data_IF_756265082620
#
_entry.id   IF_756265082620
#
_cell.length_a   1.000
_cell.length_b   1.000
_cell.length_c   1.000
_cell.angle_alpha   90.00
_cell.angle_beta   90.00
_cell.angle_gamma   90.00
#
_symmetry.space_group_name_H-M   'P 1'
#
loop_
_entity.id
_entity.type
_entity.pdbx_description
1 polymer ?
#
# COMPACT_ATOMS: atom_id res chain seq x y z
N UNK A 1 7.58 1.91 35.39
CA UNK A 1 6.94 2.27 34.31
C UNK A 1 7.70 2.73 33.14
N UNK A 2 8.32 1.61 32.50
CA UNK A 2 9.28 1.28 31.88
C UNK A 2 8.63 1.07 30.02
N UNK A 3 9.01 2.06 29.35
CA UNK A 3 8.43 2.33 28.07
C UNK A 3 9.24 0.93 27.62
N UNK A 4 9.66 0.05 27.33
CA UNK A 4 9.91 -1.19 26.67
C UNK A 4 9.38 -1.63 25.44
N UNK A 5 9.05 -0.52 24.41
CA UNK A 5 7.78 -0.84 22.83
C UNK A 5 9.12 -0.06 21.99
N UNK A 6 9.91 -0.94 21.11
CA UNK A 6 9.66 -0.94 19.43
C UNK A 6 11.02 -1.91 18.74
N UNK A 7 11.27 -2.62 19.44
CA UNK A 7 12.73 -3.52 18.81
C UNK A 7 12.59 -4.70 18.59
N UNK A 8 11.09 -5.12 18.76
CA UNK A 8 11.22 -6.47 18.56
C UNK A 8 9.66 -6.76 17.40
N UNK A 9 9.46 -5.68 16.61
CA UNK A 9 8.59 -6.15 15.86
C UNK A 9 7.72 -6.83 14.98
N UNK A 10 8.89 -7.39 14.14
CA UNK A 10 8.33 -8.62 13.48
C UNK A 10 8.08 -10.00 13.89
N UNK A 11 8.84 -10.84 14.63
CA UNK A 11 8.80 -11.91 15.64
C UNK A 11 7.65 -11.69 16.98
N UNK A 12 7.00 -10.38 17.36
CA UNK A 12 6.06 -10.39 18.14
C UNK A 12 4.31 -10.39 17.29
N UNK A 13 4.22 -9.95 16.60
CA UNK A 13 3.17 -10.82 15.19
C UNK A 13 2.18 -11.57 15.37
N UNK A 14 1.17 -11.72 16.06
CA UNK A 14 0.47 -13.05 15.78
C UNK A 14 0.46 -13.40 14.30
N UNK A 15 1.00 -14.95 14.01
CA UNK A 15 1.09 -15.56 12.90
C UNK A 15 -0.69 -15.68 12.29
N UNK A 16 -0.74 -15.75 11.08
CA UNK A 16 -2.18 -16.25 10.81
C UNK A 16 -2.28 -17.79 11.02
N UNK A 17 -4.13 -17.73 11.72
CA UNK A 17 -4.30 -19.33 11.71
C UNK A 17 -3.82 -20.12 10.24
N UNK A 18 -3.69 -21.87 10.25
CA UNK A 18 -3.52 -22.01 8.91
C UNK A 18 -4.71 -22.34 8.26
N UNK A 19 -6.05 -22.22 8.71
CA UNK A 19 -7.44 -22.70 8.18
C UNK A 19 -7.82 -21.06 7.28
N UNK A 20 -7.24 -19.88 7.80
CA UNK A 20 -7.46 -18.51 7.52
C UNK A 20 -6.75 -17.99 6.00
N UNK A 21 -5.92 -18.97 6.01
CA UNK A 21 -4.18 -18.50 5.15
C UNK A 21 -4.86 -18.25 4.07
N UNK A 22 -5.74 -18.71 3.09
CA UNK A 22 -6.42 -18.90 2.27
C UNK A 22 -7.30 -17.36 1.74
N UNK A 23 -7.55 -16.96 2.64
CA UNK A 23 -8.46 -15.81 2.35
C UNK A 23 -7.72 -14.23 2.65
N UNK A 24 -6.50 -14.27 3.31
CA UNK A 24 -5.87 -13.13 3.54
C UNK A 24 -5.01 -12.72 1.98
N UNK A 25 -5.45 -11.65 1.55
CA UNK A 25 -4.84 -10.72 0.71
C UNK A 25 -4.08 -9.26 1.05
N UNK A 26 -2.67 -9.46 0.70
CA UNK A 26 -2.21 -8.30 1.02
C UNK A 26 -2.62 -7.51 -0.32
N UNK A 27 -3.23 -6.45 -0.12
CA UNK A 27 -4.08 -5.90 -1.25
C UNK A 27 -2.65 -4.64 -1.41
N UNK A 28 -1.77 -4.60 -1.16
CA UNK A 28 -0.29 -3.33 -1.24
C UNK A 28 0.61 -3.66 -0.34
N UNK A 29 1.69 -4.17 -1.10
CA UNK A 29 3.08 -4.68 -0.56
C UNK A 29 4.25 -4.36 -1.76
N UNK A 30 5.33 -4.36 -0.93
CA UNK A 30 7.12 -3.62 -1.55
C UNK A 30 7.62 -5.15 -1.81
N UNK A 31 7.53 -6.20 -2.42
CA UNK A 31 8.43 -6.94 -1.73
C UNK A 31 9.69 -7.29 -2.75
N UNK A 32 9.71 -6.24 -3.27
CA UNK A 32 10.57 -6.25 -4.58
C UNK A 32 11.85 -4.98 -3.81
N UNK A 33 11.85 -4.69 -2.27
CA UNK A 33 12.86 -3.96 -1.89
C UNK A 33 13.14 -5.13 -0.68
N UNK A 34 12.64 -6.84 -0.85
CA UNK A 34 13.07 -7.54 0.47
C UNK A 34 14.52 -7.58 -0.04
N UNK A 35 15.13 -7.68 1.01
CA UNK A 35 16.72 -7.34 1.49
C UNK A 35 17.76 -8.72 -0.11
N UNK A 36 16.61 -9.95 0.40
CA UNK A 36 17.16 -11.35 -0.86
C UNK A 36 16.84 -10.73 -2.45
N UNK A 37 16.17 -9.67 -2.69
CA UNK A 37 16.95 -8.80 -3.98
C UNK A 37 17.93 -8.38 -4.57
N UNK A 38 18.62 -8.10 -3.22
CA UNK A 38 20.04 -7.56 -3.31
C UNK A 38 21.28 -7.79 -2.87
N UNK A 39 21.31 -9.43 -2.58
CA UNK A 39 22.04 -10.02 -2.30
C UNK A 39 23.31 -9.69 -3.61
N UNK A 40 24.12 -9.51 -3.22
CA UNK A 40 25.20 -9.06 -3.97
C UNK A 40 25.90 -10.71 -4.41
N UNK A 41 25.73 -11.98 -3.54
CA UNK A 41 26.08 -12.57 -4.44
C UNK A 41 25.69 -13.62 -5.05
N UNK A 42 24.57 -13.01 -5.35
CA UNK A 42 23.31 -13.62 -6.26
C UNK A 42 23.57 -12.79 -7.75
N UNK A 43 23.22 -13.50 -9.11
CA UNK A 43 22.89 -12.48 -9.91
C UNK A 43 21.44 -12.09 -9.99
N UNK A 44 21.19 -10.90 -10.64
CA UNK A 44 19.80 -10.32 -10.61
C UNK A 44 18.47 -11.44 -10.67
N UNK A 45 18.32 -12.52 -12.05
CA UNK A 45 17.84 -13.40 -12.22
C UNK A 45 17.17 -14.27 -10.77
N UNK A 46 18.54 -14.81 -10.30
CA UNK A 46 18.76 -15.76 -9.08
C UNK A 46 18.01 -14.99 -8.14
N UNK A 47 18.35 -13.60 -7.75
CA UNK A 47 17.55 -12.70 -6.42
C UNK A 47 16.16 -12.88 -6.78
N UNK A 48 15.97 -12.27 -7.88
CA UNK A 48 14.25 -12.98 -8.16
C UNK A 48 13.40 -13.83 -8.21
N UNK A 49 14.65 -14.99 -8.86
CA UNK A 49 14.16 -16.61 -8.42
C UNK A 49 13.86 -16.55 -6.83
N UNK A 50 14.89 -16.40 -5.62
CA UNK A 50 14.68 -16.39 -4.48
C UNK A 50 13.12 -15.61 -3.90
N UNK A 51 13.33 -14.76 -4.14
CA UNK A 51 11.87 -13.63 -3.38
C UNK A 51 10.39 -13.99 -3.92
N UNK A 52 10.88 -15.26 -5.72
CA UNK A 52 9.62 -15.62 -5.59
C UNK A 52 9.18 -16.51 -4.89
N UNK A 53 9.98 -17.89 -4.71
CA UNK A 53 10.10 -18.72 -3.69
C UNK A 53 9.88 -18.41 -2.51
N UNK A 54 10.44 -17.32 -1.82
CA UNK A 54 9.73 -16.84 -0.05
C UNK A 54 8.14 -16.29 -0.26
N UNK A 55 7.75 -15.63 -1.79
CA UNK A 55 6.17 -15.21 -1.48
C UNK A 55 5.72 -16.25 -1.49
N UNK A 56 5.94 -17.58 -2.64
CA UNK A 56 5.14 -19.13 -2.37
C UNK A 56 4.77 -19.33 -1.59
N UNK A 57 6.30 -19.06 -0.59
CA UNK A 57 5.99 -20.18 1.04
C UNK A 57 5.58 -18.91 1.68
N UNK A 58 4.86 -17.92 1.57
CA UNK A 58 4.33 -16.86 2.35
C UNK A 58 2.76 -17.65 3.01
N UNK A 59 2.57 -17.33 4.25
CA UNK A 59 1.06 -17.91 4.60
C UNK A 59 -0.01 -16.71 3.76
N UNK A 60 -0.42 -16.68 3.14
CA UNK A 60 -1.40 -15.77 2.46
C UNK A 60 -2.01 -16.25 1.04
N UNK A 61 -2.78 -15.54 0.31
CA UNK A 61 -3.40 -16.33 -1.01
C UNK A 61 -3.16 -15.33 -1.97
N UNK A 62 -3.24 -13.79 -1.45
CA UNK A 62 -2.39 -13.67 -2.20
C UNK A 62 -1.56 -12.23 -2.05
N UNK A 63 -0.55 -11.66 -2.91
CA UNK A 63 0.25 -10.59 -2.61
C UNK A 63 0.22 -9.70 -3.88
N UNK A 64 -0.35 -8.32 -3.51
CA UNK A 64 -0.58 -7.31 -4.58
C UNK A 64 1.03 -6.57 -4.55
N UNK A 65 2.08 -6.83 -5.34
CA UNK A 65 3.18 -6.56 -5.36
C UNK A 65 3.14 -4.95 -6.11
N UNK A 66 3.82 -3.91 -5.44
CA UNK A 66 4.00 -2.56 -6.09
C UNK A 66 4.75 -2.54 -6.98
N UNK A 67 4.72 -1.77 -7.57
CA UNK A 67 6.06 -0.85 -8.21
C UNK A 67 6.46 0.37 -7.81
N UNK A 68 7.01 0.88 -7.39
CA UNK A 68 7.19 2.18 -6.58
C UNK A 68 7.98 3.35 -7.66
N UNK A 69 8.90 2.85 -8.56
CA UNK A 69 10.11 3.83 -9.43
C UNK A 69 10.25 2.69 -10.47
N UNK A 70 11.08 3.02 -11.32
CA UNK A 70 11.80 2.74 -12.31
C UNK A 70 12.88 1.72 -11.67
N UNK A 71 13.32 1.22 -11.20
CA UNK A 71 14.30 0.59 -10.36
C UNK A 71 13.43 -0.61 -9.93
N UNK A 72 12.64 -0.89 -9.53
CA UNK A 72 11.73 -1.88 -9.01
C UNK A 72 10.67 -2.59 -9.95
N UNK A 73 10.22 -1.89 -10.71
CA UNK A 73 9.59 -2.04 -11.88
C UNK A 73 9.83 -3.62 -12.88
N UNK A 74 10.86 -3.68 -13.00
CA UNK A 74 11.76 -4.82 -13.99
C UNK A 74 11.90 -6.13 -12.61
N UNK A 75 11.94 -5.79 -11.67
CA UNK A 75 11.60 -7.17 -10.64
C UNK A 75 10.30 -7.34 -10.55
N UNK A 76 9.19 -6.91 -10.71
CA UNK A 76 7.94 -6.95 -9.92
C UNK A 76 7.47 -7.71 -11.49
N UNK A 77 7.54 -7.28 -12.52
CA UNK A 77 7.55 -7.73 -13.79
C UNK A 77 8.02 -9.13 -13.84
N UNK A 78 9.29 -9.49 -13.78
CA UNK A 78 9.93 -10.73 -13.45
C UNK A 78 9.49 -11.70 -12.69
N UNK A 79 8.80 -11.26 -11.40
CA UNK A 79 8.12 -12.14 -10.82
C UNK A 79 6.87 -12.32 -11.06
N UNK A 80 6.22 -11.57 -12.49
CA UNK A 80 4.70 -12.10 -12.41
C UNK A 80 4.74 -12.98 -13.86
N UNK A 81 5.83 -12.25 -14.77
CA UNK A 81 5.78 -13.43 -15.85
C UNK A 81 5.99 -14.92 -15.29
N UNK A 82 6.87 -15.39 -14.26
CA UNK A 82 7.10 -16.73 -13.53
C UNK A 82 5.82 -17.77 -13.17
N UNK A 83 4.44 -16.49 -12.98
CA UNK A 83 3.71 -17.43 -12.64
C UNK A 83 2.61 -17.98 -13.20
N UNK A 84 2.38 -17.19 -15.05
CA UNK A 84 1.98 -17.78 -16.03
C UNK A 84 2.38 -19.52 -16.72
N UNK A 85 2.74 -20.09 -15.51
CA UNK A 85 3.56 -21.64 -16.19
C UNK A 85 2.62 -22.56 -15.31
N UNK A 86 1.69 -22.24 -14.22
CA UNK A 86 1.47 -23.16 -13.13
C UNK A 86 0.21 -23.93 -13.81
N UNK A 87 -0.19 -24.58 -14.93
CA UNK A 87 -1.19 -25.51 -15.35
C UNK A 87 -0.49 -26.79 -15.18
N UNK A 88 -1.25 -27.53 -13.84
CA UNK A 88 -2.07 -28.98 -13.72
C UNK A 88 -2.74 -28.94 -13.13
N UNK A 89 -4.06 -29.30 -13.39
CA UNK A 89 -5.42 -30.34 -12.67
C UNK A 89 -5.51 -29.79 -11.12
N UNK A 90 -6.45 -28.61 -11.52
CA UNK A 90 -8.05 -28.45 -10.09
C UNK A 90 -8.94 -27.64 -11.05
N UNK A 91 -9.46 -27.90 -10.57
CA UNK A 91 -10.94 -27.54 -11.39
C UNK A 91 -11.43 -25.93 -11.35
N UNK A 92 -10.90 -25.26 -10.79
CA UNK A 92 -11.01 -23.94 -10.07
C UNK A 92 -9.79 -23.12 -10.54
N UNK A 93 -10.50 -21.73 -11.09
CA UNK A 93 -8.93 -20.80 -11.41
C UNK A 93 -8.07 -20.82 -10.93
N UNK A 94 -7.04 -20.93 -10.65
CA UNK A 94 -5.67 -20.90 -10.18
C UNK A 94 -5.72 -19.16 -9.80
N UNK A 95 -6.24 -18.61 -9.02
CA UNK A 95 -5.87 -17.38 -8.20
C UNK A 95 -4.29 -17.06 -8.55
N UNK A 96 -3.69 -16.12 -8.87
CA UNK A 96 -2.37 -15.76 -8.70
C UNK A 96 -2.09 -15.77 -7.47
N UNK A 97 -0.99 -16.20 -7.04
CA UNK A 97 -0.75 -15.81 -5.96
C UNK A 97 0.06 -14.21 -5.95
N UNK A 98 0.36 -14.04 -6.83
CA UNK A 98 0.63 -12.53 -7.17
C UNK A 98 0.44 -11.95 -8.22
N UNK A 99 0.23 -10.69 -7.63
CA UNK A 99 -0.69 -9.77 -8.60
C UNK A 99 0.75 -8.58 -9.15
N UNK A 100 1.15 -8.63 -10.22
CA UNK A 100 2.11 -6.89 -10.36
C UNK A 100 1.43 -6.03 -10.59
N UNK A 101 1.62 -5.28 -9.51
CA UNK A 101 1.30 -3.21 -10.03
C UNK A 101 2.33 -2.70 -10.74
N UNK A 102 2.14 -1.80 -11.89
CA UNK A 102 2.79 -1.19 -12.61
C UNK A 102 2.36 0.87 -12.43
N UNK A 103 3.46 1.24 -11.65
CA UNK A 103 3.25 2.73 -11.78
C UNK A 103 4.53 3.75 -11.45
N UNK A 104 4.45 4.99 -11.23
CA UNK A 104 4.95 6.15 -10.60
C UNK A 104 4.75 6.55 -9.76
N UNK A 105 5.03 6.58 -8.44
CA UNK A 105 4.85 6.57 -7.61
C UNK A 105 5.38 8.22 -7.30
N UNK A 106 4.43 8.79 -6.74
CA UNK A 106 4.81 10.60 -6.59
C UNK A 106 6.13 11.18 -6.49
N UNK A 107 6.77 10.13 -5.06
CA UNK A 107 7.98 10.42 -4.83
C UNK A 107 9.24 10.52 -5.90
N UNK A 108 8.68 10.02 -7.40
CA UNK A 108 9.50 10.22 -8.61
C UNK A 108 8.96 10.87 -9.21
N UNK A 109 7.83 11.94 -9.29
CA UNK A 109 7.24 12.62 -10.04
C UNK A 109 8.49 13.50 -10.60
N UNK A 110 9.57 13.86 -9.88
CA UNK A 110 10.44 15.09 -10.23
C UNK A 110 11.69 14.65 -11.43
N UNK A 111 10.92 13.18 -11.63
CA UNK A 111 12.07 12.29 -12.26
C UNK A 111 11.58 12.67 -14.06
N UNK A 112 9.88 13.03 -13.84
CA UNK A 112 9.45 12.95 -14.98
C UNK A 112 9.23 14.54 -15.72
N UNK A 113 9.79 15.20 -17.12
CA UNK A 113 9.32 16.04 -17.88
C UNK A 113 8.16 16.05 -18.50
N UNK A 114 7.16 17.27 -18.22
CA UNK A 114 5.89 17.53 -19.08
C UNK A 114 6.45 17.59 -20.56
N UNK A 115 7.51 17.91 -21.14
CA UNK A 115 7.86 18.45 -22.51
C UNK A 115 7.38 17.33 -23.16
N UNK A 116 7.50 17.58 -24.79
CA UNK A 116 7.62 16.26 -25.63
C UNK A 116 8.58 15.86 -26.14
N UNK A 117 9.71 16.11 -25.96
CA UNK A 117 10.66 15.77 -25.70
C UNK A 117 11.99 15.97 -24.28
N UNK A 118 12.64 14.66 -24.56
CA UNK A 118 13.47 15.07 -23.09
C UNK A 118 14.21 16.14 -22.85
N UNK A 119 14.27 16.33 -21.79
CA UNK A 119 15.00 17.30 -21.87
C UNK A 119 16.61 17.67 -21.69
N UNK A 120 17.28 19.09 -22.38
CA UNK A 120 18.47 18.31 -23.48
C UNK A 120 19.69 18.75 -22.55
N UNK A 121 19.26 19.48 -20.99
CA UNK A 121 19.85 20.02 -19.96
C UNK A 121 19.24 19.69 -18.54
N UNK A 122 19.65 18.35 -18.01
CA UNK A 122 19.21 18.13 -16.92
C UNK A 122 19.53 19.08 -15.66
N UNK A 123 20.20 19.74 -15.60
CA UNK A 123 20.21 21.14 -14.23
C UNK A 123 19.28 22.25 -15.12
N UNK A 124 18.95 22.48 -16.07
CA UNK A 124 18.22 23.49 -16.55
C UNK A 124 16.64 22.68 -16.12
N UNK A 125 16.54 21.65 -16.57
CA UNK A 125 15.01 21.26 -16.09
C UNK A 125 14.77 21.18 -14.63
N UNK A 126 15.25 20.41 -13.70
CA UNK A 126 15.58 20.45 -12.17
C UNK A 126 15.51 22.69 -11.71
N UNK A 127 15.82 23.14 -12.34
CA UNK A 127 15.72 24.17 -12.13
C UNK A 127 14.26 24.63 -12.47
N UNK A 128 14.02 24.71 -13.36
CA UNK A 128 12.55 25.39 -13.98
C UNK A 128 11.51 24.35 -13.30
N UNK A 129 12.00 23.13 -12.79
CA UNK A 129 10.70 22.44 -12.13
C UNK A 129 10.88 22.89 -9.92
N UNK A 130 11.91 23.54 -9.58
CA UNK A 130 11.86 24.18 -8.63
C UNK A 130 12.14 25.79 -8.65
N UNK A 131 11.34 26.15 -9.54
CA UNK A 131 11.67 27.62 -9.91
C UNK A 131 10.73 27.87 -9.33
N UNK A 132 10.90 29.20 -7.91
CA UNK A 132 10.62 29.87 -7.09
C UNK A 132 10.36 29.47 -5.54
N UNK A 133 11.40 28.31 -5.50
CA UNK A 133 11.72 27.68 -4.15
C UNK A 133 12.79 28.28 -3.97
N UNK A 134 12.95 28.42 -2.29
CA UNK A 134 13.76 29.12 -1.70
C UNK A 134 15.16 28.09 -1.71
N UNK A 135 15.99 28.67 -2.39
CA UNK A 135 17.79 28.22 -2.53
C UNK A 135 17.23 27.06 -3.34
N UNK A 136 16.69 26.98 -4.24
CA UNK A 136 16.19 25.68 -5.57
C UNK A 136 17.33 25.47 -5.72
N UNK A 137 18.25 27.04 -6.76
CA UNK A 137 19.40 26.98 -7.24
C UNK A 137 21.04 25.93 -6.22
N UNK A 138 20.41 26.43 -5.27
CA UNK A 138 21.97 26.09 -4.56
C UNK A 138 21.55 24.37 -4.05
N UNK A 139 20.20 23.93 -3.35
CA UNK A 139 19.75 22.67 -3.54
C UNK A 139 19.96 21.86 -4.59
N UNK A 140 19.86 22.47 -6.30
CA UNK A 140 20.06 21.39 -6.86
C UNK A 140 21.18 21.26 -7.43
N UNK A 141 22.07 22.20 -7.43
CA UNK A 141 23.71 22.39 -7.89
C UNK A 141 24.27 21.01 -6.62
N UNK A 142 23.65 21.12 -5.33
CA UNK A 142 24.73 20.22 -4.69
C UNK A 142 24.09 18.60 -4.60
N UNK A 143 22.95 18.79 -5.18
CA UNK A 143 22.50 17.29 -5.65
C UNK A 143 22.42 16.72 -7.07
N UNK A 144 22.81 17.42 -7.97
CA UNK A 144 22.72 17.48 -9.28
C UNK A 144 23.42 15.89 -9.92
N UNK A 145 24.30 15.76 -9.43
CA UNK A 145 25.03 14.23 -9.56
C UNK A 145 23.97 13.67 -9.15
N UNK A 146 23.35 13.21 -8.39
CA UNK A 146 22.50 12.57 -7.74
C UNK A 146 21.14 12.25 -8.20
N UNK A 147 20.77 13.33 -8.81
CA UNK A 147 19.53 13.08 -9.45
C UNK A 147 19.95 12.44 -10.55
N UNK A 148 18.43 11.76 -11.40
CA UNK A 148 18.53 10.63 -12.45
C UNK A 148 18.32 11.94 -13.62
N UNK A 149 18.73 11.07 -14.61
CA UNK A 149 18.36 11.81 -15.96
C UNK A 149 16.73 11.77 -16.23
N UNK A 150 16.29 13.30 -16.82
CA UNK A 150 14.72 13.13 -16.81
C UNK A 150 14.00 12.64 -17.97
N UNK A 151 12.99 11.99 -17.38
CA UNK A 151 11.74 11.18 -18.46
C UNK A 151 10.91 11.97 -19.15
N UNK A 152 10.63 11.54 -20.55
CA UNK A 152 8.94 12.18 -21.08
C UNK A 152 8.13 11.31 -20.05
N UNK A 153 6.64 12.41 -19.88
CA UNK A 153 5.62 11.63 -19.46
C UNK A 153 5.05 10.44 -20.70
N UNK A 154 5.22 10.94 -21.84
CA UNK A 154 4.99 9.92 -22.92
C UNK A 154 5.88 8.72 -22.90
N UNK A 155 7.30 8.63 -21.91
CA UNK A 155 8.08 7.53 -22.10
C UNK A 155 7.47 6.97 -20.86
N UNK A 156 7.03 7.45 -19.85
CA UNK A 156 6.37 6.48 -18.72
C UNK A 156 5.52 6.12 -18.59
N UNK A 157 4.33 6.63 -19.61
CA UNK A 157 2.79 6.31 -20.24
C UNK A 157 3.33 4.71 -20.94
N UNK A 158 3.87 4.75 -22.20
CA UNK A 158 4.54 3.90 -22.48
C UNK A 158 5.04 2.37 -21.91
N UNK A 159 5.64 2.96 -20.80
CA UNK A 159 5.96 1.51 -19.83
C UNK A 159 5.20 0.82 -19.20
N UNK A 160 4.25 2.32 -18.21
CA UNK A 160 3.35 1.50 -17.64
C UNK A 160 2.24 0.91 -18.62
N UNK A 161 2.03 0.96 -19.80
CA UNK A 161 1.31 0.50 -20.89
C UNK A 161 1.82 -0.72 -20.88
N UNK A 162 2.87 -1.33 -21.31
CA UNK A 162 3.49 -2.15 -21.81
C UNK A 162 3.16 -2.69 -20.41
N UNK A 163 3.44 -2.89 -19.46
CA UNK A 163 3.32 -3.56 -17.80
C UNK A 163 2.23 -3.93 -17.78
N UNK A 164 1.10 -3.41 -17.75
CA UNK A 164 -0.45 -3.60 -17.67
C UNK A 164 -1.01 -4.46 -18.92
N UNK A 165 -0.71 -4.27 -20.18
CA UNK A 165 -1.03 -4.99 -21.29
C UNK A 165 -0.71 -6.82 -21.04
N UNK A 166 0.59 -6.59 -20.64
CA UNK A 166 1.52 -7.86 -20.42
C UNK A 166 1.00 -8.84 -19.53
N UNK A 167 0.28 -7.95 -18.74
CA UNK A 167 -0.09 -9.03 -17.29
C UNK A 167 -1.68 -8.66 -17.43
N UNK A 168 -2.77 -9.10 -17.54
CA UNK A 168 -4.34 -8.85 -17.64
C UNK A 168 -4.63 -8.75 -16.42
N UNK A 169 -4.00 -9.36 -15.33
CA UNK A 169 -4.58 -9.24 -13.86
C UNK A 169 -3.97 -7.92 -12.95
N UNK A 170 -3.09 -7.31 -13.24
CA UNK A 170 -2.28 -6.25 -13.25
C UNK A 170 -2.94 -5.02 -12.92
N UNK A 171 -2.72 -4.10 -11.86
CA UNK A 171 -3.73 -3.13 -11.59
C UNK A 171 -2.44 -2.21 -11.65
N UNK A 172 -3.13 -0.33 -11.82
CA UNK A 172 -1.98 0.73 -11.97
C UNK A 172 -1.87 0.62 -10.51
N UNK A 173 -0.55 0.61 -9.93
CA UNK A 173 0.22 1.06 -8.71
C UNK A 173 1.80 1.27 -8.76
N UNK A 174 2.48 1.85 -7.91
CA UNK A 174 1.81 2.80 -7.11
C UNK A 174 1.37 4.44 -7.48
N UNK A 175 0.73 4.87 -7.21
CA UNK A 175 0.51 6.25 -8.32
C UNK A 175 0.04 7.36 -7.47
N UNK A 176 -0.05 8.38 -7.07
CA UNK A 176 -0.76 9.09 -6.13
C UNK A 176 0.10 11.17 -5.91
N UNK A 177 -0.46 11.30 -5.07
CA UNK A 177 -0.05 12.59 -4.64
C UNK A 177 0.74 12.53 -3.24
N UNK A 178 1.92 13.11 -3.27
CA UNK A 178 2.24 13.35 -2.28
C UNK A 178 2.80 14.57 -1.70
N UNK A 179 2.53 15.56 -0.68
CA UNK A 179 2.58 16.84 -0.60
C UNK A 179 3.70 17.03 0.77
N UNK A 180 4.24 16.19 1.42
CA UNK A 180 5.09 16.00 2.63
C UNK A 180 6.53 15.43 1.88
N UNK A 181 6.53 14.52 0.47
CA UNK A 181 7.62 14.78 0.39
C UNK A 181 9.15 15.70 -0.13
N UNK A 182 9.96 15.12 0.15
CA UNK A 182 11.16 16.07 0.08
C UNK A 182 12.10 15.43 -1.02
N UNK A 183 13.16 16.21 -1.98
CA UNK A 183 14.11 15.04 -2.39
C UNK A 183 15.46 14.84 -1.66
N UNK A 184 15.28 13.63 -1.13
CA UNK A 184 17.15 13.30 -0.50
C UNK A 184 18.17 13.70 -0.94
N UNK A 185 19.01 14.00 -0.26
CA UNK A 185 20.52 15.06 -0.66
C UNK A 185 21.25 13.90 -1.30
N UNK A 186 21.30 12.92 -1.18
CA UNK A 186 21.82 11.55 -1.75
C UNK A 186 20.78 11.17 -2.83
N UNK A 187 21.57 10.34 -3.77
CA UNK A 187 20.63 9.06 -4.28
C UNK A 187 20.24 8.58 -3.40
N UNK A 188 18.78 7.57 -4.13
CA UNK A 188 18.22 6.73 -3.43
C UNK A 188 18.72 5.65 -4.08
N UNK A 189 20.05 5.07 -2.80
CA UNK A 189 20.71 3.76 -2.82
C UNK A 189 19.57 3.04 -1.67
N UNK A 190 18.52 2.14 -1.80
CA UNK A 190 18.54 1.38 -1.31
C UNK A 190 19.15 0.16 -0.90
N UNK A 191 19.18 0.44 0.61
CA UNK A 191 20.61 -0.59 1.09
C UNK A 191 20.34 -1.56 2.20
N UNK A 192 19.50 -2.62 1.99
CA UNK A 192 18.69 -3.50 3.37
C UNK A 192 19.80 -4.10 4.02
N UNK A 193 21.13 -4.00 4.37
CA UNK A 193 21.69 -3.91 5.13
C UNK A 193 22.64 -3.44 5.90
N UNK A 194 22.48 -1.73 5.90
CA UNK A 194 22.77 -0.49 6.25
C UNK A 194 22.53 -0.82 7.26
N UNK A 195 23.52 -0.69 8.61
CA UNK A 195 23.25 -1.28 9.88
C UNK A 195 22.06 -0.78 11.09
N UNK A 196 21.74 0.07 10.65
CA UNK A 196 20.12 1.00 11.30
C UNK A 196 19.03 -0.06 11.33
N UNK A 197 19.23 -1.29 11.21
CA UNK A 197 18.15 -2.06 11.33
C UNK A 197 17.48 -2.53 12.89
N UNK A 198 17.79 -1.37 14.09
CA UNK A 198 17.62 -1.14 15.09
C UNK A 198 16.91 0.16 15.78
N UNK A 199 16.32 0.75 14.62
CA UNK A 199 15.67 2.09 14.97
C UNK A 199 14.33 1.90 13.75
N UNK A 200 13.49 1.55 13.95
CA UNK A 200 12.10 1.48 13.09
C UNK A 200 12.31 2.60 11.62
N UNK A 201 13.36 2.10 10.61
CA UNK A 201 13.53 2.18 9.80
C UNK A 201 12.91 1.81 8.56
N UNK A 202 11.47 1.80 8.85
CA UNK A 202 10.53 1.29 7.86
C UNK A 202 10.88 2.40 6.73
N UNK A 203 11.47 1.42 5.77
CA UNK A 203 11.57 1.73 4.57
C UNK A 203 10.13 1.39 3.69
N UNK A 204 9.27 1.83 3.91
CA UNK A 204 7.80 1.87 3.49
C UNK A 204 7.49 3.21 2.67
N UNK A 205 6.64 3.04 1.68
CA UNK A 205 6.12 4.26 1.22
C UNK A 205 5.58 5.52 1.94
N UNK A 206 4.94 4.99 3.15
CA UNK A 206 3.98 5.66 3.46
C UNK A 206 4.36 5.55 5.44
N UNK A 207 5.58 4.92 5.35
CA UNK A 207 6.19 5.19 7.14
C UNK A 207 6.94 6.53 6.99
N UNK A 208 5.71 7.40 7.86
CA UNK A 208 6.86 8.58 8.73
C UNK A 208 7.83 8.22 8.40
N UNK A 209 8.97 9.41 8.28
CA UNK A 209 10.19 9.58 8.44
C UNK A 209 9.68 9.98 10.36
N UNK A 210 10.17 9.47 10.82
CA UNK A 210 9.76 9.46 12.59
C UNK A 210 10.60 10.72 12.75
N UNK A 211 11.50 11.18 11.95
CA UNK A 211 11.43 12.61 12.16
C UNK A 211 10.06 13.63 11.58
N UNK A 212 8.94 13.77 12.01
CA UNK A 212 8.19 14.40 11.86
C UNK A 212 8.50 15.78 12.78
N UNK A 213 8.08 16.82 12.30
CA UNK A 213 8.71 18.44 12.77
C UNK A 213 7.70 19.10 13.72
N UNK A 214 7.72 17.84 14.86
CA UNK A 214 7.55 18.92 15.91
C UNK A 214 7.21 18.02 17.38
N UNK A 215 8.40 17.22 17.27
CA UNK A 215 8.60 16.34 18.92
C UNK A 215 8.97 17.49 19.65
N UNK A 216 8.88 18.03 20.79
CA UNK A 216 9.80 18.14 21.82
C UNK A 216 11.07 17.72 21.98
N UNK A 217 11.98 18.54 21.83
CA UNK A 217 13.24 18.41 22.52
C UNK A 217 13.20 17.41 23.40
N UNK A 218 14.03 15.97 23.42
CA UNK A 218 14.43 15.28 24.41
C UNK A 218 16.01 16.05 24.15
N UNK A 219 16.26 16.56 25.94
CA UNK A 219 17.47 17.23 25.86
C UNK A 219 18.14 15.74 26.34
N UNK A 220 19.58 15.65 25.34
CA UNK A 220 20.28 14.21 25.75
C UNK A 220 21.58 15.17 26.29
N UNK A 221 21.22 15.61 27.99
CA UNK A 221 22.93 15.88 28.30
C UNK A 221 23.83 14.73 27.83
N UNK A 222 24.77 14.87 26.92
CA UNK A 222 26.05 14.29 27.06
C UNK A 222 27.12 15.02 26.74
N UNK A 223 27.82 15.23 28.12
CA UNK A 223 29.07 15.42 28.26
C UNK A 223 29.82 16.21 27.55
N UNK A 224 30.53 17.44 27.93
CA UNK A 224 31.47 18.26 27.22
C UNK A 224 32.56 18.15 26.98
N UNK A 225 33.14 17.83 25.33
CA UNK A 225 34.09 18.81 24.56
C UNK A 225 34.18 19.40 23.29
N UNK A 226 33.81 20.64 23.39
CA UNK A 226 33.67 21.55 22.10
C UNK A 226 34.69 21.08 20.63
N UNK A 227 33.42 20.76 19.54
CA UNK A 227 33.66 20.96 18.11
C UNK A 227 32.58 20.67 17.48
N UNK A 228 31.84 21.88 16.97
CA UNK A 228 31.23 22.20 16.14
C UNK A 228 30.99 21.17 14.71
N UNK A 229 30.64 20.35 14.35
CA UNK A 229 29.93 19.11 13.59
C UNK A 229 28.63 19.73 13.03
N UNK A 230 28.47 21.01 12.13
CA UNK A 230 26.99 21.10 11.25
C UNK A 230 26.93 20.34 10.11
N UNK A 231 25.92 18.73 10.63
CA UNK A 231 25.67 17.97 9.28
C UNK A 231 24.51 18.46 9.12
N UNK A 232 24.64 18.78 7.90
CA UNK A 232 23.42 18.88 6.68
C UNK A 232 22.21 17.76 7.06
N UNK A 233 21.12 18.26 6.65
CA UNK A 233 20.22 17.44 6.96
C UNK A 233 20.16 16.49 5.72
N UNK A 234 19.67 15.41 5.93
CA UNK A 234 19.49 14.42 5.00
C UNK A 234 18.58 14.74 3.54
N UNK A 235 17.47 15.23 3.89
CA UNK A 235 16.65 15.95 2.77
C UNK A 235 16.57 17.20 2.56
N UNK A 236 16.79 17.51 1.38
CA UNK A 236 16.30 19.36 0.62
C UNK A 236 15.31 19.61 1.21
N UNK A 237 14.96 20.59 0.69
CA UNK A 237 13.93 21.82 0.97
C UNK A 237 12.65 21.54 -0.87
N UNK A 238 13.62 20.85 -1.41
CA UNK A 238 12.80 20.71 -3.11
C UNK A 238 12.04 19.75 -2.77
N UNK A 239 10.46 20.31 -3.23
CA UNK A 239 9.64 19.47 -3.25
C UNK A 239 9.21 19.26 -4.70
N UNK A 240 8.59 18.46 -5.46
CA UNK A 240 7.78 18.60 -6.64
C UNK A 240 6.61 19.37 -6.77
N UNK A 241 6.80 20.50 -7.27
CA UNK A 241 5.03 21.22 -7.29
C UNK A 241 3.89 20.56 -7.79
N UNK A 242 2.52 20.56 -6.46
CA UNK A 242 1.50 19.66 -6.50
C UNK A 242 0.83 19.79 -8.32
N UNK A 243 0.81 20.85 -9.06
CA UNK A 243 0.79 20.61 -10.13
C UNK A 243 1.31 19.83 -10.85
N UNK A 244 2.38 19.87 -10.49
CA UNK A 244 3.17 18.56 -11.48
C UNK A 244 2.95 17.37 -11.23
N UNK A 245 3.00 16.79 -9.81
CA UNK A 245 1.96 15.55 -9.49
C UNK A 245 1.00 15.34 -9.95
N UNK A 246 -0.12 16.20 -10.08
CA UNK A 246 -1.34 15.98 -10.52
C UNK A 246 -1.37 15.98 -12.04
N UNK A 247 -0.37 16.61 -12.73
CA UNK A 247 -0.17 15.81 -14.11
C UNK A 247 -0.35 14.80 -14.50
N UNK A 248 1.02 14.27 -13.78
CA UNK A 248 1.21 12.61 -14.13
C UNK A 248 0.34 11.88 -13.50
N UNK A 249 0.18 12.09 -12.11
CA UNK A 249 -0.92 11.10 -11.98
C UNK A 249 -2.02 10.80 -12.80
N UNK A 250 -2.61 12.04 -12.97
CA UNK A 250 -3.85 12.00 -14.21
C UNK A 250 -3.78 11.51 -15.44
N UNK A 251 -2.17 11.33 -16.17
CA UNK A 251 -2.05 11.01 -17.31
C UNK A 251 -2.39 8.85 -16.63
N UNK A 252 -1.45 8.53 -15.69
CA UNK A 252 -1.62 7.55 -15.50
C UNK A 252 -2.70 6.77 -15.21
N UNK A 253 -3.67 7.71 -14.35
CA UNK A 253 -5.15 7.13 -14.37
C UNK A 253 -6.12 6.98 -15.70
N UNK A 254 -5.77 7.85 -16.47
CA UNK A 254 -6.56 8.21 -17.49
C UNK A 254 -6.02 6.76 -18.73
N UNK A 255 -4.66 6.34 -18.25
CA UNK A 255 -4.29 5.06 -19.04
C UNK A 255 -5.12 4.03 -18.54
N UNK A 256 -5.05 4.26 -17.35
CA UNK A 256 -5.45 3.07 -16.06
C UNK A 256 -7.38 2.34 -16.88
N UNK A 257 -7.76 3.74 -16.81
CA UNK A 257 -9.52 3.96 -17.61
C UNK A 257 -9.50 2.98 -18.74
N UNK A 258 -8.58 3.53 -19.52
CA UNK A 258 -8.59 2.95 -21.23
C UNK A 258 -8.70 1.52 -21.07
N UNK A 259 -7.51 0.68 -20.12
CA UNK A 259 -7.37 -0.11 -19.91
C UNK A 259 -8.15 -1.01 -19.38
N UNK A 260 -9.00 -0.44 -18.70
CA UNK A 260 -9.78 -0.52 -17.76
C UNK A 260 -8.98 -1.65 -16.59
N UNK A 261 -8.16 -1.08 -15.59
CA UNK A 261 -7.15 -0.92 -14.66
C UNK A 261 -7.72 -0.58 -13.41
N UNK A 262 -7.76 -1.40 -12.55
CA UNK A 262 -8.36 -1.01 -10.79
C UNK A 262 -6.66 0.15 -10.48
N UNK A 263 -6.62 0.64 -9.55
CA UNK A 263 -5.92 1.47 -9.18
C UNK A 263 -5.53 1.45 -7.50
N UNK A 264 -4.00 1.62 -7.35
CA UNK A 264 -3.47 1.72 -5.89
C UNK A 264 -3.30 2.62 -6.08
N UNK A 265 -4.06 4.10 -4.72
CA UNK A 265 -3.51 5.45 -4.83
C UNK A 265 -3.15 6.26 -3.52
N UNK A 266 -1.70 6.51 -3.95
CA UNK A 266 -1.05 7.23 -2.93
C UNK A 266 -1.94 8.38 -2.56
N UNK A 267 -1.67 9.04 -1.14
CA UNK A 267 -2.29 10.11 -0.40
C UNK A 267 -2.20 11.00 0.52
N UNK A 268 -1.06 11.26 0.57
CA UNK A 268 -0.36 12.06 1.69
C UNK A 268 -0.52 13.48 2.02
N UNK A 269 -1.27 14.38 2.93
CA UNK A 269 -1.34 15.63 3.36
C UNK A 269 -1.63 16.47 2.33
N UNK A 270 -2.44 15.33 1.37
CA UNK A 270 -2.96 15.74 0.06
C UNK A 270 -4.61 15.61 -0.32
N UNK A 271 -5.51 15.49 0.82
CA UNK A 271 -7.06 14.92 0.23
C UNK A 271 -7.54 15.58 0.14
N UNK A 272 -7.74 17.39 0.31
CA UNK A 272 -8.63 18.21 -0.88
C UNK A 272 -7.91 18.09 -2.40
N UNK A 273 -6.86 17.77 -2.29
CA UNK A 273 -6.08 17.85 -3.71
C UNK A 273 -7.08 16.78 -4.52
N UNK A 274 -6.75 15.47 -3.61
CA UNK A 274 -7.21 13.92 -3.88
C UNK A 274 -8.68 14.09 -4.15
N UNK A 275 -9.87 14.73 -3.07
CA UNK A 275 -10.90 15.23 -3.88
C UNK A 275 -11.31 15.52 -5.26
N UNK A 276 -10.83 17.18 -5.29
CA UNK A 276 -10.64 17.46 -6.87
C UNK A 276 -10.15 16.67 -7.80
N UNK A 277 -9.19 16.24 -7.77
CA UNK A 277 -8.69 15.12 -8.36
C UNK A 277 -9.76 14.09 -8.86
N UNK A 278 -10.33 13.38 -8.23
CA UNK A 278 -11.33 12.32 -8.46
C UNK A 278 -13.01 13.17 -8.55
N UNK A 279 -12.67 14.40 -9.00
CA UNK A 279 -14.22 14.79 -9.52
C UNK A 279 -13.50 15.20 -11.07
N UNK A 280 -12.49 15.78 -11.14
CA UNK A 280 -11.94 15.64 -12.46
C UNK A 280 -12.51 15.05 -13.15
N UNK A 281 -11.56 13.95 -12.92
CA UNK A 281 -11.28 12.52 -13.28
C UNK A 281 -12.64 12.05 -13.72
N UNK A 282 -13.74 11.92 -13.03
CA UNK A 282 -15.31 11.61 -13.21
C UNK A 282 -15.64 12.47 -14.23
N UNK A 283 -15.12 13.48 -14.41
CA UNK A 283 -15.63 14.38 -15.56
C UNK A 283 -15.12 14.16 -17.43
N UNK A 284 -13.85 13.99 -16.70
CA UNK A 284 -13.31 13.64 -17.99
C UNK A 284 -13.05 12.30 -18.52
N UNK A 285 -13.70 11.36 -17.55
CA UNK A 285 -13.92 10.23 -18.48
C UNK A 285 -15.23 9.95 -17.58
N UNK A 286 -16.46 10.23 -18.15
CA UNK A 286 -17.71 10.00 -17.72
C UNK A 286 -18.14 8.69 -18.12
N UNK A 287 -17.76 8.05 -18.83
CA UNK A 287 -18.00 6.55 -19.31
C UNK A 287 -19.04 6.78 -20.68
N UNK A 288 -19.83 5.58 -20.23
CA UNK A 288 -20.89 5.41 -21.60
C UNK A 288 -20.44 4.68 -22.58
N UNK A 289 -20.01 4.80 -23.96
CA UNK A 289 -20.03 3.83 -24.85
C UNK A 289 -17.99 3.67 -24.96
N UNK A 290 -17.27 4.08 -23.80
CA UNK A 290 -15.81 3.84 -23.96
C UNK A 290 -16.22 3.61 -22.34
N UNK A 291 -15.24 2.96 -21.87
CA UNK A 291 -14.85 3.00 -20.29
C UNK A 291 -14.57 4.20 -19.55
N UNK A 292 -15.06 4.37 -18.30
CA UNK A 292 -15.12 5.64 -17.85
C UNK A 292 -14.74 5.43 -16.51
N UNK A 293 -14.21 6.18 -15.22
CA UNK A 293 -13.90 6.01 -13.99
C UNK A 293 -14.65 5.16 -13.28
N UNK A 294 -15.78 4.88 -13.75
CA UNK A 294 -16.67 4.42 -12.94
C UNK A 294 -16.84 3.08 -13.30
N UNK A 295 -15.91 2.99 -13.99
CA UNK A 295 -15.86 1.21 -14.64
C UNK A 295 -14.57 0.41 -14.15
N UNK A 296 -13.82 1.66 -13.44
CA UNK A 296 -12.99 1.14 -12.31
C UNK A 296 -12.65 1.22 -10.87
N UNK A 297 -12.37 0.37 -10.06
CA UNK A 297 -11.80 0.66 -8.70
C UNK A 297 -10.77 1.09 -8.60
N UNK A 298 -10.93 2.02 -7.00
CA UNK A 298 -9.47 2.74 -6.83
C UNK A 298 -9.44 2.79 -5.03
N UNK A 299 -8.58 1.95 -4.77
CA UNK A 299 -8.19 1.71 -3.16
C UNK A 299 -7.28 2.97 -3.04
N UNK A 300 -7.63 3.78 -1.85
CA UNK A 300 -6.53 4.23 -1.41
C UNK A 300 -6.50 3.70 0.10
N UNK A 301 -4.66 3.41 -0.48
CA UNK A 301 -3.88 2.80 0.52
C UNK A 301 -3.67 3.23 1.40
N UNK A 302 -2.74 2.73 2.80
CA UNK A 302 -2.43 3.03 4.12
C UNK A 302 -3.61 4.14 4.33
N UNK A 303 -4.54 4.34 4.04
CA UNK A 303 -5.48 5.91 3.89
C UNK A 303 -5.34 6.21 5.61
N UNK A 304 -4.75 7.08 5.70
CA UNK A 304 -5.21 8.57 6.74
C UNK A 304 -6.12 9.97 6.57
N UNK A 305 -6.94 9.49 6.04
CA UNK A 305 -7.71 10.91 5.81
C UNK A 305 -8.58 11.26 6.88
N UNK A 306 -8.91 12.00 6.81
CA UNK A 306 -10.07 12.12 8.37
C UNK A 306 -11.27 11.00 8.06
N UNK A 307 -12.10 10.80 8.79
CA UNK A 307 -13.51 10.18 9.07
C UNK A 307 -14.32 10.55 8.03
N UNK A 308 -14.76 12.29 8.44
CA UNK A 308 -15.42 12.75 7.31
C UNK A 308 -15.12 13.05 5.84
N UNK A 309 -14.48 12.96 5.70
CA UNK A 309 -13.48 12.66 4.07
C UNK A 309 -13.79 11.25 4.01
N UNK A 310 -13.31 10.24 4.33
CA UNK A 310 -13.61 9.20 3.76
C UNK A 310 -14.90 8.43 3.72
N UNK A 311 -15.87 9.19 4.80
CA UNK A 311 -17.51 9.39 4.24
C UNK A 311 -17.88 9.83 2.91
N UNK A 312 -17.67 11.42 3.06
CA UNK A 312 -17.73 11.86 1.85
C UNK A 312 -17.50 10.92 0.18
N UNK A 313 -15.75 10.50 0.43
CA UNK A 313 -15.70 10.02 -0.95
C UNK A 313 -16.28 8.72 -0.99
N UNK A 314 -16.34 8.07 -0.30
CA UNK A 314 -16.96 6.66 -0.02
C UNK A 314 -18.28 7.08 -1.06
N UNK A 315 -19.02 7.90 -0.09
CA UNK A 315 -20.68 8.51 -0.95
C UNK A 315 -20.54 9.01 -1.98
N UNK A 316 -19.66 9.54 -2.70
CA UNK A 316 -19.65 10.32 -3.66
C UNK A 316 -19.47 9.26 -4.83
N UNK A 317 -18.33 8.34 -4.84
CA UNK A 317 -17.83 7.30 -5.63
C UNK A 317 -17.68 5.98 -5.04
N UNK A 318 -19.15 5.21 -5.49
CA UNK A 318 -19.42 4.11 -5.51
C UNK A 318 -18.02 2.94 -5.19
N UNK A 319 -17.10 3.13 -6.41
CA UNK A 319 -15.80 2.58 -6.53
C UNK A 319 -14.46 3.41 -5.71
N UNK A 320 -14.90 3.76 -5.00
CA UNK A 320 -13.36 4.11 -4.11
C UNK A 320 -14.06 2.83 -2.78
N UNK A 321 -12.43 2.46 -2.70
CA UNK A 321 -12.22 1.88 -1.49
C UNK A 321 -10.94 2.03 -0.71
N UNK A 322 -11.05 1.58 0.60
CA UNK A 322 -10.22 2.12 1.68
C UNK A 322 -9.08 0.79 2.05
N UNK A 323 -7.99 1.44 1.85
CA UNK A 323 -6.68 0.46 2.29
C UNK A 323 -6.64 0.72 3.70
N UNK A 324 -6.50 -0.64 4.70
CA UNK A 324 -5.84 -0.12 6.19
C UNK A 324 -4.21 -1.52 6.13
N UNK A 325 -3.35 -0.55 7.01
CA UNK A 325 -1.89 -1.24 7.14
C UNK A 325 -2.18 -0.85 8.73
N UNK A 326 -2.01 -2.57 9.19
CA UNK A 326 -1.12 -2.05 10.70
C UNK A 326 0.53 -1.46 10.65
N UNK A 327 1.47 -1.51 9.88
CA UNK A 327 2.20 -0.92 9.98
C UNK A 327 2.11 0.70 10.02
N UNK A 328 1.27 1.09 9.10
CA UNK A 328 1.02 2.76 9.07
C UNK A 328 0.27 3.60 9.50
N UNK A 329 -1.09 2.74 9.95
CA UNK A 329 -2.64 3.27 10.25
C UNK A 329 -2.36 3.12 11.96
N UNK A 330 -1.96 2.00 12.50
CA UNK A 330 -1.90 1.77 13.83
C UNK A 330 -1.35 2.93 14.77
N UNK A 331 0.10 3.56 13.89
CA UNK A 331 0.96 5.14 14.19
C UNK A 331 -0.52 6.19 14.69
N UNK A 332 -1.55 5.97 14.68
CA UNK A 332 -2.57 7.25 14.38
C UNK A 332 -3.72 6.87 15.11
N UNK A 333 -4.15 7.47 16.20
CA UNK A 333 -5.45 7.13 17.21
C UNK A 333 -6.67 7.26 16.17
N UNK A 334 -6.72 7.62 15.44
CA UNK A 334 -8.01 7.51 14.49
C UNK A 334 -8.33 6.83 13.40
N UNK A 335 -7.67 5.50 13.97
CA UNK A 335 -7.61 4.16 12.60
C UNK A 335 -8.84 3.77 12.66
N UNK A 336 -9.20 3.56 14.14
CA UNK A 336 -10.46 2.37 14.30
C UNK A 336 -11.98 3.46 13.90
N UNK A 337 -11.76 4.44 14.17
CA UNK A 337 -12.99 5.51 13.66
C UNK A 337 -13.03 5.69 12.12
N UNK A 338 -11.87 5.33 11.40
CA UNK A 338 -12.34 5.14 9.42
C UNK A 338 -12.31 3.78 9.77
N UNK A 339 -12.39 2.91 10.50
CA UNK A 339 -12.75 1.55 9.68
C UNK A 339 -14.13 1.58 10.29
N UNK A 340 -14.45 1.82 11.42
CA UNK A 340 -15.99 2.13 12.01
C UNK A 340 -16.72 2.64 10.95
N UNK A 341 -16.42 3.36 10.44
CA UNK A 341 -17.02 4.63 9.50
C UNK A 341 -17.15 3.91 7.85
N UNK A 342 -15.93 3.87 7.92
CA UNK A 342 -16.26 3.68 6.04
C UNK A 342 -16.72 1.94 5.77
N UNK A 343 -17.37 2.23 4.62
CA UNK A 343 -18.52 0.74 3.81
C UNK A 343 -17.38 -0.26 3.74
N UNK A 344 -18.30 -1.19 5.10
CA UNK A 344 -17.96 -2.27 5.26
C UNK A 344 -17.19 -3.28 4.39
N UNK A 345 -17.97 -2.91 3.12
CA UNK A 345 -18.06 -4.12 2.02
C UNK A 345 -16.77 -3.46 0.93
N UNK A 346 -16.15 -1.90 0.94
CA UNK A 346 -15.41 -1.30 0.87
C UNK A 346 -13.91 -1.02 1.33
N UNK A 347 -13.68 -1.85 2.67
CA UNK A 347 -12.22 -1.94 3.33
C UNK A 347 -11.82 -2.84 2.50
N UNK A 348 -10.28 -2.60 2.28
CA UNK A 348 -8.92 -3.65 2.38
C UNK A 348 -8.15 -3.67 3.49
N UNK A 349 -7.61 -4.73 3.24
CA UNK A 349 -6.43 -5.00 4.35
C UNK A 349 -4.86 -4.81 3.34
N UNK A 350 -3.78 -4.62 4.20
CA UNK A 350 -2.37 -4.65 3.46
C UNK A 350 -1.35 -4.20 4.42
N UNK A 351 -0.22 -4.60 4.11
CA UNK A 351 1.41 -4.86 4.73
C UNK A 351 1.47 -3.73 4.88
N UNK A 352 1.44 -2.67 3.34
CA UNK A 352 2.72 -2.15 3.62
C UNK A 352 4.27 -2.55 3.73
N UNK A 353 4.44 -3.45 3.20
CA UNK A 353 5.95 -4.28 3.82
C UNK A 353 6.38 -4.75 2.51
N UNK A 354 7.99 -4.60 2.99
CA UNK A 354 8.85 -4.90 2.04
C UNK A 354 9.49 -6.74 2.10
N UNK A 355 9.52 -6.94 3.95
CA UNK A 355 10.38 -8.24 4.11
C UNK A 355 9.25 -9.23 4.01
N UNK A 356 9.34 -10.30 3.23
CA UNK A 356 8.30 -11.61 2.80
C UNK A 356 7.80 -12.34 4.02
N UNK A 357 8.83 -12.14 5.15
CA UNK A 357 8.49 -12.91 6.34
C UNK A 357 7.38 -12.19 7.60
N UNK A 358 7.33 -11.40 7.76
CA UNK A 358 6.58 -10.26 7.72
C UNK A 358 4.85 -9.87 7.68
N UNK A 359 5.29 -10.12 6.42
CA UNK A 359 3.67 -9.56 5.27
C UNK A 359 2.28 -10.09 6.15
N UNK A 360 2.19 -11.34 6.13
CA UNK A 360 0.95 -12.22 6.10
C UNK A 360 0.91 -11.92 7.84
N UNK A 361 1.70 -12.14 8.52
CA UNK A 361 2.09 -11.31 10.48
C UNK A 361 1.14 -10.00 10.56
N UNK A 362 1.43 -8.95 8.86
CA UNK A 362 1.00 -7.17 9.23
C UNK A 362 -0.31 -7.64 8.72
N UNK A 363 -0.88 -8.21 7.97
CA UNK A 363 -1.88 -8.44 7.03
C UNK A 363 -3.20 -9.10 8.11
N UNK A 364 -2.55 -9.99 8.86
CA UNK A 364 -3.58 -10.57 9.99
C UNK A 364 -3.69 -10.03 10.70
N UNK A 365 -2.72 -8.87 11.64
CA UNK A 365 -2.90 -7.82 12.39
C UNK A 365 -3.77 -6.92 12.30
N UNK A 366 -3.83 -6.31 10.98
CA UNK A 366 -4.39 -5.56 10.25
C UNK A 366 -6.30 -6.51 10.37
N UNK A 367 -6.56 -7.64 9.96
CA UNK A 367 -7.33 -8.30 9.46
C UNK A 367 -7.54 -8.06 11.22
N UNK A 368 -7.75 -8.51 11.64
CA UNK A 368 -7.76 -8.67 13.45
C UNK A 368 -8.44 -7.06 14.12
N UNK A 369 -7.35 -6.22 13.74
CA UNK A 369 -8.09 -5.05 14.17
C UNK A 369 -9.25 -4.53 13.88
N UNK A 370 -9.82 -4.92 12.13
CA UNK A 370 -10.77 -4.44 11.42
C UNK A 370 -12.30 -5.66 12.10
N UNK A 371 -11.85 -6.90 12.51
CA UNK A 371 -12.65 -7.50 13.29
C UNK A 371 -13.10 -7.06 14.44
N UNK A 372 -12.27 -6.77 15.16
CA UNK A 372 -12.73 -6.26 16.50
C UNK A 372 -13.55 -4.82 16.58
N UNK A 373 -12.98 -4.51 15.87
CA UNK A 373 -13.92 -2.95 15.47
C UNK A 373 -14.96 -2.98 14.88
N UNK A 374 -15.18 -4.44 13.76
CA UNK A 374 -17.03 -4.44 13.07
C UNK A 374 -17.75 -5.48 14.30
N UNK A 375 -16.98 -6.22 15.15
CA UNK A 375 -17.63 -6.31 16.25
C UNK A 375 -18.26 -5.44 17.46
N UNK A 376 -17.81 -4.48 17.52
CA UNK A 376 -18.55 -2.95 17.90
C UNK A 376 -18.55 -3.42 19.17
N UNK A 377 -17.41 -3.75 20.23
CA UNK A 377 -17.31 -4.02 21.40
C UNK A 377 -16.61 -2.78 21.82
N UNK A 378 -17.12 -2.31 23.12
CA UNK A 378 -16.73 -1.00 23.69
C UNK A 378 -15.04 -1.58 23.96
N UNK A 379 -14.43 -0.30 24.76
CA UNK A 379 -12.97 -0.71 24.87
C UNK A 379 -12.54 -1.72 25.86
N UNK A 380 -13.17 -1.51 27.06
CA UNK A 380 -13.43 -2.33 28.30
C UNK A 380 -13.55 -3.72 27.85
N UNK A 381 -14.88 -4.16 27.12
CA UNK A 381 -15.65 -5.65 26.61
C UNK A 381 -14.43 -6.51 25.63
N UNK A 382 -13.55 -5.09 25.18
CA UNK A 382 -12.58 -5.55 24.00
C UNK A 382 -11.09 -5.99 24.98
N UNK A 383 -11.06 -5.56 26.00
CA UNK A 383 -10.07 -5.79 26.66
C UNK A 383 -10.34 -6.82 27.32
N UNK A 384 -11.67 -7.13 27.75
CA UNK A 384 -11.49 -8.55 28.93
C UNK A 384 -11.77 -9.64 27.48
N UNK A 385 -12.37 -9.75 26.84
CA UNK A 385 -12.21 -10.41 25.54
C UNK A 385 -10.68 -10.74 24.96
N UNK A 386 -10.16 -10.16 25.08
CA UNK A 386 -8.60 -10.42 24.68
C UNK A 386 -7.75 -10.95 26.07
N UNK A 387 -8.49 -10.70 27.40
CA UNK A 387 -8.03 -11.46 28.47
C UNK A 387 -8.13 -12.88 28.10
N UNK A 388 -9.62 -12.99 28.06
CA UNK A 388 -10.44 -14.44 27.70
C UNK A 388 -9.45 -14.79 26.78
N UNK A 389 -9.35 -14.49 25.96
CA UNK A 389 -8.62 -15.69 25.02
C UNK A 389 -7.61 -15.39 25.38
N UNK A 390 -6.36 -14.94 25.50
CA UNK A 390 -5.20 -15.42 26.19
C UNK A 390 -5.26 -16.69 27.51
N UNK A 391 -6.11 -16.67 28.17
CA UNK A 391 -6.10 -17.65 28.93
C UNK A 391 -6.72 -19.07 28.94
N UNK A 392 -8.04 -18.76 27.46
CA UNK A 392 -7.93 -19.68 27.00
C UNK A 392 -6.66 -20.93 25.86
N UNK A 393 -6.24 -19.87 25.39
CA UNK A 393 -4.81 -20.38 24.57
C UNK A 393 -4.20 -21.03 25.38
N UNK A 394 -3.71 -20.40 27.05
CA UNK A 394 -2.70 -20.68 27.78
C UNK A 394 -3.24 -22.05 28.43
N UNK A 395 -4.61 -22.29 28.64
CA UNK A 395 -5.18 -23.65 28.87
C UNK A 395 -5.78 -24.37 28.21
N UNK A 396 -5.25 -24.49 27.13
CA UNK A 396 -5.43 -25.42 25.82
C UNK A 396 -6.68 -26.08 25.32
N UNK A 397 -7.78 -24.88 25.83
CA UNK A 397 -9.51 -25.05 25.44
C UNK A 397 -8.91 -25.39 24.10
N UNK A 398 -9.92 -26.37 23.26
CA UNK A 398 -10.18 -26.64 22.09
C UNK A 398 -11.48 -26.03 22.06
N UNK A 399 -11.50 -24.24 22.25
CA UNK A 399 -12.84 -24.16 21.87
C UNK A 399 -12.54 -22.70 21.38
N UNK A 400 -13.52 -22.70 20.35
CA UNK A 400 -13.41 -21.35 19.30
C UNK A 400 -13.89 -20.13 20.73
N UNK A 401 -13.23 -18.64 20.51
CA UNK A 401 -13.37 -17.68 21.54
C UNK A 401 -14.43 -16.55 20.84
N UNK A 402 -14.88 -15.58 21.13
CA UNK A 402 -15.68 -14.55 20.19
C UNK A 402 -14.96 -13.57 19.21
N UNK A 403 -13.49 -13.59 19.67
CA UNK A 403 -12.51 -12.91 18.70
C UNK A 403 -12.05 -13.80 17.71
N UNK A 404 -11.88 -15.04 18.16
CA UNK A 404 -11.82 -16.36 17.26
C UNK A 404 -12.66 -15.73 16.05
N UNK A 405 -14.09 -15.98 16.44
CA UNK A 405 -15.15 -15.71 15.34
C UNK A 405 -15.26 -14.57 14.53
N UNK A 406 -14.91 -13.58 15.56
CA UNK A 406 -14.97 -11.52 15.13
C UNK A 406 -13.69 -11.91 13.99
N UNK A 407 -12.69 -12.75 13.77
CA UNK A 407 -11.71 -12.53 13.03
C UNK A 407 -11.88 -13.19 12.05
N UNK A 408 -12.41 -14.41 12.05
CA UNK A 408 -12.75 -15.19 10.78
C UNK A 408 -13.83 -14.81 10.25
N UNK A 409 -14.61 -13.61 10.61
CA UNK A 409 -15.59 -12.98 10.03
C UNK A 409 -15.31 -12.46 9.33
N UNK A 410 -14.42 -11.53 10.05
CA UNK A 410 -13.75 -10.16 9.07
C UNK A 410 -12.53 -10.85 8.07
N UNK A 411 -11.87 -11.68 8.20
CA UNK A 411 -11.02 -12.08 7.36
C UNK A 411 -11.92 -12.87 5.64
N UNK A 412 -13.27 -13.50 6.02
CA UNK A 412 -14.17 -13.95 5.11
C UNK A 412 -14.65 -12.24 4.14
N UNK A 413 -14.72 -11.75 5.22
CA UNK A 413 -15.32 -10.40 4.41
C UNK A 413 -14.46 -9.54 3.81
N UNK A 414 -13.08 -9.41 4.13
CA UNK A 414 -12.52 -8.55 3.24
C UNK A 414 -12.00 -9.53 2.35
N UNK A 415 -11.73 -10.84 2.07
CA UNK A 415 -11.74 -11.61 0.83
C UNK A 415 -12.95 -11.40 -0.15
N UNK A 416 -14.27 -11.17 0.22
CA UNK A 416 -14.83 -10.93 -0.65
C UNK A 416 -15.11 -9.79 -1.04
N UNK A 417 -14.61 -8.70 -0.36
CA UNK A 417 -14.16 -6.92 -0.56
C UNK A 417 -12.95 -7.09 -1.91
N UNK A 418 -11.96 -7.97 -1.66
CA UNK A 418 -11.24 -8.02 -2.61
C UNK A 418 -11.63 -8.55 -4.12
N UNK A 419 -12.45 -9.49 -4.00
CA UNK A 419 -13.15 -10.35 -4.95
C UNK A 419 -13.82 -9.00 -5.94
N UNK A 420 -14.89 -8.06 -4.94
CA UNK A 420 -15.47 -7.11 -5.92
C UNK A 420 -14.44 -5.80 -6.26
N UNK A 421 -13.48 -5.76 -5.62
CA UNK A 421 -12.66 -4.46 -6.08
C UNK A 421 -11.92 -5.63 -7.51
N UNK A 422 -11.57 -6.76 -7.41
CA UNK A 422 -10.97 -7.11 -8.59
C UNK A 422 -12.37 -7.27 -10.09
N UNK A 423 -13.42 -6.96 -9.60
CA UNK A 423 -14.58 -7.40 -10.87
C UNK A 423 -14.70 -5.55 -10.96
N UNK A 424 -14.21 -5.40 -12.36
CA UNK A 424 -14.73 -4.24 -13.06
C UNK A 424 -16.19 -3.50 -12.57
N UNK A 425 -15.84 -2.42 -12.03
CA UNK A 425 -17.07 -1.55 -11.74
C UNK A 425 -17.97 -1.42 -12.44
N UNK A 426 -18.64 -2.37 -13.98
CA UNK A 426 -19.64 -2.36 -14.71
C UNK A 426 -20.45 -3.05 -13.90
N UNK A 427 -20.27 -4.70 -13.00
CA UNK A 427 -20.66 -5.75 -12.89
C UNK A 427 -21.88 -5.45 -11.94
N UNK A 428 -21.54 -4.41 -10.84
CA UNK A 428 -21.93 -4.43 -9.59
C UNK A 428 -23.21 -3.62 -9.59
N UNK A 429 -24.11 -3.42 -10.95
CA UNK A 429 -25.34 -2.94 -10.56
C UNK A 429 -26.56 -4.02 -10.93
N UNK A 430 -25.93 -5.60 -10.66
CA UNK A 430 -27.44 -6.77 -10.87
C UNK A 430 -27.22 -7.61 -9.73
N UNK A 431 -25.94 -7.60 -9.17
CA UNK A 431 -25.93 -9.01 -8.31
C UNK A 431 -25.72 -8.28 -6.93
N UNK A 432 -25.93 -7.56 -6.24
CA UNK A 432 -25.85 -6.76 -4.75
C UNK A 432 -26.99 -7.78 -3.69
N UNK A 433 -28.28 -8.54 -4.36
CA UNK A 433 -29.05 -8.82 -4.21
C UNK A 433 -29.03 -10.65 -4.21
N UNK A 434 -27.76 -10.88 -4.81
CA UNK A 434 -27.93 -12.64 -4.73
C UNK A 434 -26.86 -13.53 -3.48
N UNK A 435 -26.37 -12.49 -3.14
CA UNK A 435 -25.17 -12.87 -2.00
C UNK A 435 -25.88 -13.34 -0.52
N UNK A 436 -26.70 -13.17 0.05
CA UNK A 436 -27.59 -13.08 1.21
C UNK A 436 -28.47 -14.60 1.70
N UNK A 437 -28.24 -15.75 0.70
CA UNK A 437 -29.37 -16.76 1.01
C UNK A 437 -27.92 -17.96 1.48
N UNK A 438 -27.26 -18.10 1.80
CA UNK A 438 -26.01 -19.00 2.41
C UNK A 438 -26.00 -19.30 3.63
N UNK A 439 -26.67 -18.70 4.48
CA UNK A 439 -26.58 -18.14 6.13
C UNK A 439 -27.85 -18.47 6.88
N UNK A 440 -28.42 -19.81 6.25
CA UNK A 440 -29.56 -19.82 7.22
C UNK A 440 -29.87 -21.99 6.90
N UNK A 441 -29.56 -23.12 7.28
CA UNK A 441 -29.81 -24.08 7.25
C UNK A 441 -28.81 -24.89 8.85
N UNK A 442 -29.77 -24.30 9.85
CA UNK A 442 -29.16 -25.02 11.10
C UNK A 442 -30.55 -25.92 11.31
N UNK A 443 -29.89 -26.85 11.26
CA UNK A 443 -31.55 -28.28 11.66
C UNK A 443 -31.99 -27.89 12.52
N UNK A 444 -33.60 -28.35 12.88
CA UNK A 444 -34.20 -28.60 14.04
C UNK A 444 -35.26 -29.39 13.38
N UNK A 445 -34.19 -30.72 13.90
CA UNK A 445 -34.71 -31.90 14.63
C UNK A 445 -36.05 -31.56 15.78
N UNK A 446 -37.18 -32.25 14.92
CA UNK A 446 -38.44 -32.11 15.92
C UNK A 446 -39.37 -33.24 15.78
N UNK A 447 -38.80 -33.83 16.15
CA UNK A 447 -39.66 -35.47 16.63
C UNK A 447 -41.24 -34.98 17.49
N UNK A 448 -42.04 -35.87 17.40
CA UNK A 448 -43.52 -35.99 17.96
C UNK A 448 -44.54 -34.71 17.62
N UNK A 449 -45.61 -35.52 16.54
CA UNK A 449 -46.29 -36.66 17.17
C UNK A 449 -46.92 -37.58 15.88
#
# INVERSE_FOLDING_TARGET
MSNDGANGAADELPSPPPELVHLLVDTHAHPADDPCTYDSSLSAPAAADALKQRLQSCPMATVVAMSTSYRDQPIVQQLASSSLSSSSSSQSPSQDKLLPCFGLHPWFAHTVSLAESPPKDKRQHYLDLFAGQKSAEDEVDEILADLPDPTTLSDLLRRVRQGLESHPTAILGEVGIDRAFRIPRKRWSYDPFSGNATKNNTHTCCSKHADGPNGSLGDDDDDATATARTTKPKLTRLKTPLPHQLAIVRAQISLAVELGRNVSFHSVQASGATLDLMRELHLLHPGGFSLGMRDINVSFHSCTMDVNIVKTLQKTYPNAYIGFSSTINSIKDNHRDVIQTADAKRILVESDFHRVDGMAKRVWEATRIVGEVWAGWSDAELEQKRSDHAAAKQSGQDGETELDVAWRKAAQQLARNWRRFCRNGAVTRDDDDEDNDDDEDDGDDSDED
#
